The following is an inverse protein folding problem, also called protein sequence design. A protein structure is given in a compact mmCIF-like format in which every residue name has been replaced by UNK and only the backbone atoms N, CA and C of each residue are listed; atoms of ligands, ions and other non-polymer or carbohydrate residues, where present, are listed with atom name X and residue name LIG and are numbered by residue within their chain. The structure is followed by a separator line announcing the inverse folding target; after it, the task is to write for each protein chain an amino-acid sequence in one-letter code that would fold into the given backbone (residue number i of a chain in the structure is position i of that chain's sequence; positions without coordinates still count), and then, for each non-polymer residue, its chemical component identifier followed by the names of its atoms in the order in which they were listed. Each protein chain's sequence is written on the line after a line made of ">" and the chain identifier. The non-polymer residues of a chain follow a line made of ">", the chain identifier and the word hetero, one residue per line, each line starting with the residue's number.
data_IF_680317960000
#
_entry.id   IF_680317960000
#
_cell.length_a   1.000
_cell.length_b   1.000
_cell.length_c   1.000
_cell.angle_alpha   90.00
_cell.angle_beta   90.00
_cell.angle_gamma   90.00
#
_symmetry.space_group_name_H-M   'P 1'
#
loop_
_entity.id
_entity.type
_entity.pdbx_description
1 polymer ?
#
# COMPACT_ATOMS: atom_id res chain seq x y z
N UNK A 1 62.38 55.01 -24.93
CA UNK A 1 62.07 55.30 -23.78
C UNK A 1 60.71 53.89 -23.71
N UNK A 2 60.75 52.42 -22.84
CA UNK A 2 59.66 51.83 -23.21
C UNK A 2 58.73 51.97 -22.04
N UNK A 3 57.44 52.09 -21.99
CA UNK A 3 56.28 52.53 -20.81
C UNK A 3 56.44 51.60 -20.17
N UNK A 4 56.47 51.47 -18.61
CA UNK A 4 56.23 50.32 -17.66
C UNK A 4 54.93 50.36 -17.27
N UNK A 5 54.47 51.12 -17.58
CA UNK A 5 52.92 50.90 -17.05
C UNK A 5 52.10 49.78 -18.06
N UNK A 6 52.33 49.20 -19.15
CA UNK A 6 51.69 48.73 -19.91
C UNK A 6 51.99 47.31 -19.94
N UNK A 7 53.13 46.76 -19.47
CA UNK A 7 52.99 45.44 -18.93
C UNK A 7 52.58 44.87 -17.64
N UNK A 8 52.00 45.80 -16.41
CA UNK A 8 51.43 45.28 -15.68
C UNK A 8 49.76 45.78 -15.92
N UNK A 9 49.43 46.16 -16.72
CA UNK A 9 47.84 46.19 -17.25
C UNK A 9 47.69 44.77 -18.17
N UNK A 10 48.57 44.11 -18.73
CA UNK A 10 48.34 42.84 -19.39
C UNK A 10 48.29 41.57 -18.26
N UNK A 11 49.38 42.05 -17.17
CA UNK A 11 48.90 40.71 -16.18
C UNK A 11 47.59 40.86 -14.98
N UNK A 12 47.51 42.01 -15.10
CA UNK A 12 46.39 42.26 -14.55
C UNK A 12 44.82 42.01 -15.00
N UNK A 13 44.68 42.44 -16.14
CA UNK A 13 43.24 41.52 -17.03
C UNK A 13 43.89 40.03 -17.11
N UNK A 14 45.15 39.00 -17.41
CA UNK A 14 45.33 37.77 -17.38
C UNK A 14 44.50 37.25 -15.44
N UNK A 15 45.44 37.80 -15.20
CA UNK A 15 44.98 37.29 -13.67
C UNK A 15 42.92 37.67 -13.29
N UNK A 16 42.96 38.48 -13.65
CA UNK A 16 41.46 38.85 -13.26
C UNK A 16 40.58 37.46 -14.22
N UNK A 17 41.11 37.37 -15.44
CA UNK A 17 40.46 36.14 -16.28
C UNK A 17 40.30 34.74 -16.16
N UNK A 18 41.67 34.53 -15.75
CA UNK A 18 41.90 33.24 -14.75
C UNK A 18 41.21 33.36 -13.35
N UNK A 19 41.30 34.21 -12.41
CA UNK A 19 40.32 33.98 -11.13
C UNK A 19 38.85 34.10 -11.82
N UNK A 20 38.18 34.78 -12.68
CA UNK A 20 36.64 34.24 -13.11
C UNK A 20 36.66 33.08 -13.74
N UNK A 21 37.48 32.56 -14.30
CA UNK A 21 37.08 31.12 -14.98
C UNK A 21 37.39 29.98 -13.73
N UNK A 22 38.26 30.38 -12.66
CA UNK A 22 38.26 29.31 -11.81
C UNK A 22 37.04 29.56 -10.36
N UNK A 23 36.62 30.61 -10.56
CA UNK A 23 35.07 30.75 -10.03
C UNK A 23 34.04 30.27 -10.75
N UNK A 24 33.87 30.59 -11.75
CA UNK A 24 32.80 30.28 -12.89
C UNK A 24 32.78 28.47 -12.65
N UNK A 25 34.12 27.78 -12.89
CA UNK A 25 34.04 25.99 -12.64
C UNK A 25 33.78 25.93 -11.52
N UNK A 26 34.02 26.58 -10.33
CA UNK A 26 34.18 26.14 -8.79
C UNK A 26 32.09 26.53 -8.82
N UNK A 27 31.86 27.73 -9.04
CA UNK A 27 29.95 27.49 -9.50
C UNK A 27 29.88 26.42 -9.69
N UNK A 28 29.87 25.91 -11.33
CA UNK A 28 29.40 24.78 -11.89
C UNK A 28 29.15 23.77 -10.91
N UNK A 29 30.59 23.32 -10.41
CA UNK A 29 30.88 22.05 -9.88
C UNK A 29 29.65 22.10 -8.48
N UNK A 30 29.45 23.09 -7.95
CA UNK A 30 28.33 23.16 -6.59
C UNK A 30 27.50 23.42 -7.18
N UNK A 31 26.67 23.59 -8.27
CA UNK A 31 25.48 23.30 -8.58
C UNK A 31 25.14 21.56 -9.08
N UNK A 32 26.26 21.32 -9.95
CA UNK A 32 26.17 19.89 -10.27
C UNK A 32 26.14 19.05 -8.82
N UNK A 33 27.04 19.51 -7.45
CA UNK A 33 26.88 18.36 -6.91
C UNK A 33 25.82 18.87 -5.74
N UNK A 34 24.68 20.03 -6.00
CA UNK A 34 23.41 20.55 -5.79
C UNK A 34 22.61 19.21 -6.12
N UNK A 35 22.65 19.16 -7.33
CA UNK A 35 21.75 18.59 -8.40
C UNK A 35 21.58 17.10 -7.79
N UNK A 36 22.97 16.29 -7.57
CA UNK A 36 23.09 15.09 -7.83
C UNK A 36 22.51 15.01 -6.44
N UNK A 37 22.72 15.27 -5.06
CA UNK A 37 22.03 15.57 -4.06
C UNK A 37 20.65 15.39 -3.78
N UNK A 38 19.83 16.25 -4.34
CA UNK A 38 18.44 16.43 -4.92
C UNK A 38 18.31 15.45 -5.40
N UNK A 39 18.65 14.60 -6.45
CA UNK A 39 18.74 13.55 -7.21
C UNK A 39 18.27 12.02 -6.53
N UNK A 40 19.23 12.24 -5.50
CA UNK A 40 19.62 11.12 -4.73
C UNK A 40 18.32 10.92 -3.10
N UNK A 41 18.33 12.28 -2.63
CA UNK A 41 17.14 12.96 -1.92
C UNK A 41 15.58 12.72 -2.37
N UNK A 42 15.51 12.57 -3.81
CA UNK A 42 14.25 12.23 -4.57
C UNK A 42 13.80 10.60 -4.62
N UNK A 43 15.17 9.74 -4.68
CA UNK A 43 15.64 8.22 -5.02
C UNK A 43 15.02 7.87 -3.17
N UNK A 44 15.59 8.19 -2.16
CA UNK A 44 14.93 7.82 -0.83
C UNK A 44 13.86 8.10 -0.95
N UNK A 45 13.43 9.00 -0.83
CA UNK A 45 11.98 9.88 -0.59
C UNK A 45 10.83 9.23 -1.22
N UNK A 46 11.03 8.60 -2.58
CA UNK A 46 10.45 7.42 -3.43
C UNK A 46 10.42 5.79 -3.10
N UNK A 47 11.65 5.58 -2.43
CA UNK A 47 11.84 4.43 -1.93
C UNK A 47 11.04 4.35 -0.07
N UNK A 48 11.00 5.27 0.57
CA UNK A 48 10.19 5.42 1.78
C UNK A 48 8.35 5.22 1.15
N UNK A 49 8.23 6.27 0.31
CA UNK A 49 6.97 5.90 0.13
C UNK A 49 6.39 4.74 -0.62
N UNK A 50 6.68 4.27 -1.29
CA UNK A 50 7.02 2.88 -1.82
C UNK A 50 6.69 1.41 -0.80
N UNK A 51 7.48 1.93 0.25
CA UNK A 51 7.82 1.12 2.08
C UNK A 51 6.59 1.11 2.37
N UNK A 52 5.81 2.68 2.67
CA UNK A 52 4.97 2.94 3.35
C UNK A 52 3.15 3.01 3.05
N UNK A 53 3.19 2.59 1.63
CA UNK A 53 2.17 2.04 1.18
C UNK A 53 1.72 0.85 0.78
N UNK A 54 3.33 -0.23 1.40
CA UNK A 54 3.31 -1.51 1.22
C UNK A 54 2.99 -2.35 2.25
N UNK A 55 3.52 -1.59 3.45
CA UNK A 55 2.91 -0.92 4.72
C UNK A 55 1.27 -0.63 5.11
N UNK A 56 0.90 0.11 4.07
CA UNK A 56 -0.32 0.69 4.14
C UNK A 56 -1.40 -0.56 3.97
N UNK A 57 -0.99 -0.88 2.93
CA UNK A 57 -2.10 -2.45 2.10
C UNK A 57 -2.04 -3.28 3.09
N UNK A 58 -0.91 -4.00 3.66
CA UNK A 58 -0.96 -5.19 4.29
C UNK A 58 -2.19 -4.54 5.89
N UNK A 59 -2.10 -3.13 6.36
CA UNK A 59 -2.47 -2.46 7.39
C UNK A 59 -4.60 -3.07 6.97
N UNK A 60 -4.43 -2.03 5.73
CA UNK A 60 -5.78 -2.17 5.00
C UNK A 60 -6.63 -3.24 5.01
N UNK A 61 -5.35 -4.40 4.55
CA UNK A 61 -6.40 -5.82 4.27
C UNK A 61 -6.58 -6.67 5.83
N UNK A 62 -5.71 -6.21 6.75
CA UNK A 62 -6.12 -6.86 8.15
C UNK A 62 -7.34 -6.36 8.55
N UNK A 63 -7.45 -4.96 8.67
CA UNK A 63 -8.39 -4.11 9.13
C UNK A 63 -10.29 -4.54 8.18
N UNK A 64 -9.42 -5.05 6.79
CA UNK A 64 -10.81 -5.40 5.83
C UNK A 64 -10.89 -6.76 6.72
N UNK A 65 -10.32 -7.88 6.56
CA UNK A 65 -10.52 -9.42 7.77
C UNK A 65 -11.53 -8.71 8.28
N UNK A 66 -11.05 -8.40 9.44
CA UNK A 66 -11.58 -7.78 11.05
C UNK A 66 -12.73 -7.49 10.90
N UNK A 67 -13.13 -6.68 9.73
CA UNK A 67 -14.68 -6.04 9.42
C UNK A 67 -15.34 -7.23 8.75
N UNK A 68 -14.58 -7.82 8.10
CA UNK A 68 -15.53 -9.07 7.33
C UNK A 68 -15.84 -10.26 8.15
N UNK A 69 -15.09 -10.98 9.06
CA UNK A 69 -15.39 -11.67 10.28
C UNK A 69 -16.73 -10.87 11.41
N UNK A 70 -16.36 -9.65 11.30
CA UNK A 70 -17.65 -9.31 12.36
C UNK A 70 -19.34 -8.55 11.77
N UNK A 71 -18.92 -8.52 10.15
CA UNK A 71 -20.12 -8.81 9.22
C UNK A 71 -20.90 -9.74 9.01
N UNK A 72 -19.69 -11.21 9.09
CA UNK A 72 -20.54 -12.09 9.28
C UNK A 72 -21.10 -12.84 10.49
N UNK A 73 -20.46 -12.63 11.76
CA UNK A 73 -21.02 -12.38 12.92
C UNK A 73 -22.37 -11.82 12.95
N UNK A 74 -22.43 -10.30 12.96
CA UNK A 74 -23.83 -9.45 12.78
C UNK A 74 -24.22 -10.36 12.18
N UNK A 75 -24.49 -10.43 10.85
CA UNK A 75 -25.43 -11.27 10.49
C UNK A 75 -25.97 -12.63 10.43
N UNK A 76 -25.07 -13.81 11.23
CA UNK A 76 -25.72 -15.00 11.69
C UNK A 76 -26.06 -14.23 13.55
N UNK A 77 -25.58 -13.12 14.22
CA UNK A 77 -26.47 -13.28 15.37
C UNK A 77 -27.99 -12.68 15.43
N UNK A 78 -27.96 -12.26 14.08
CA UNK A 78 -29.57 -11.68 14.00
C UNK A 78 -30.54 -13.56 13.73
N UNK A 79 -29.65 -13.83 13.57
CA UNK A 79 -30.83 -15.44 13.15
C UNK A 79 -30.65 -16.59 14.23
N UNK A 80 -29.32 -16.59 14.79
CA UNK A 80 -29.33 -17.44 15.47
C UNK A 80 -28.86 -17.12 16.81
N UNK A 81 -29.49 -17.40 17.79
CA UNK A 81 -29.70 -16.98 19.31
C UNK A 81 -27.98 -17.18 19.75
N UNK A 82 -27.78 -18.82 19.68
CA UNK A 82 -26.43 -19.27 20.12
C UNK A 82 -25.37 -19.01 18.99
N UNK A 83 -25.35 -18.22 17.80
CA UNK A 83 -24.60 -18.31 17.37
C UNK A 83 -22.72 -18.44 17.33
N UNK A 84 -22.70 -18.21 18.82
CA UNK A 84 -21.12 -17.79 20.28
C UNK A 84 -20.74 -19.67 20.19
N UNK A 85 -21.69 -20.35 20.34
CA UNK A 85 -21.46 -21.96 20.49
C UNK A 85 -20.79 -22.32 18.95
N UNK A 86 -21.15 -21.54 17.74
CA UNK A 86 -20.45 -22.12 16.66
C UNK A 86 -19.06 -21.67 16.21
N UNK A 87 -18.64 -22.91 15.27
CA UNK A 87 -17.17 -22.54 14.40
C UNK A 87 -17.61 -21.16 13.72
N UNK A 88 -16.43 -20.21 13.50
CA UNK A 88 -16.66 -19.44 12.38
C UNK A 88 -16.92 -20.02 11.00
N UNK A 89 -16.49 -21.30 10.72
CA UNK A 89 -16.77 -22.55 9.05
C UNK A 89 -18.30 -22.17 9.39
N UNK A 90 -19.06 -22.82 10.38
CA UNK A 90 -20.60 -22.91 10.79
C UNK A 90 -21.41 -21.46 10.29
N UNK A 91 -20.61 -20.30 11.11
CA UNK A 91 -21.24 -19.13 10.77
C UNK A 91 -21.20 -19.08 9.43
N UNK A 92 -19.80 -19.36 8.82
CA UNK A 92 -19.96 -18.94 7.26
C UNK A 92 -20.77 -20.02 6.35
N UNK A 93 -21.32 -20.92 6.63
CA UNK A 93 -22.59 -21.85 5.82
C UNK A 93 -23.77 -21.36 5.84
N UNK A 94 -24.00 -20.49 7.27
CA UNK A 94 -25.28 -20.18 7.42
C UNK A 94 -25.23 -18.94 6.79
N UNK A 95 -24.37 -17.82 6.38
CA UNK A 95 -24.31 -16.85 5.22
C UNK A 95 -24.48 -18.12 4.15
N UNK A 96 -23.96 -18.78 3.60
CA UNK A 96 -23.99 -19.35 2.11
C UNK A 96 -25.53 -20.19 2.24
N UNK A 97 -26.18 -20.65 2.60
CA UNK A 97 -27.66 -21.24 3.05
C UNK A 97 -28.37 -20.08 3.01
N UNK A 98 -28.45 -18.72 3.69
CA UNK A 98 -29.15 -17.94 3.73
C UNK A 98 -29.22 -17.79 1.89
N UNK A 99 -28.15 -17.28 1.34
CA UNK A 99 -27.21 -16.78 0.01
C UNK A 99 -28.23 -17.96 -0.93
N UNK A 100 -27.98 -18.96 -0.45
CA UNK A 100 -29.48 -20.18 -1.62
C UNK A 100 -30.89 -19.81 -1.16
N UNK A 101 -30.90 -19.35 -0.57
CA UNK A 101 -32.60 -19.44 -0.73
C UNK A 101 -33.09 -17.56 -1.82
N UNK A 102 -32.04 -16.60 -1.20
CA UNK A 102 -32.45 -15.44 -1.68
C UNK A 102 -31.74 -14.97 -3.11
N UNK A 103 -30.74 -16.08 -3.48
CA UNK A 103 -29.96 -15.74 -5.05
C UNK A 103 -29.10 -16.50 -5.07
N UNK A 104 -29.74 -18.24 -5.28
CA UNK A 104 -28.90 -19.22 -5.71
C UNK A 104 -27.69 -19.35 -6.82
N UNK A 105 -27.77 -18.40 -7.61
CA UNK A 105 -27.09 -18.41 -8.82
C UNK A 105 -25.77 -17.79 -7.85
N UNK A 106 -25.13 -16.85 -6.91
CA UNK A 106 -24.55 -16.26 -6.35
C UNK A 106 -23.78 -17.28 -5.47
N UNK A 107 -24.97 -18.17 -5.12
CA UNK A 107 -24.31 -19.03 -3.49
C UNK A 107 -23.07 -19.59 -4.05
N UNK A 108 -22.32 -20.30 -5.22
CA UNK A 108 -21.36 -21.13 -5.40
C UNK A 108 -20.01 -20.40 -5.21
N UNK A 109 -20.43 -18.57 -6.03
CA UNK A 109 -18.88 -18.13 -5.98
C UNK A 109 -18.84 -17.52 -4.43
N UNK A 110 -20.10 -16.95 -3.52
CA UNK A 110 -19.66 -16.62 -2.57
C UNK A 110 -19.04 -17.62 -1.03
N UNK A 111 -19.33 -19.03 -1.56
CA UNK A 111 -18.82 -20.15 -1.06
C UNK A 111 -17.81 -20.83 -0.85
N UNK A 112 -17.01 -20.02 -2.55
CA UNK A 112 -15.78 -20.42 -3.11
C UNK A 112 -15.25 -18.73 -2.42
N UNK A 113 -15.76 -18.13 -1.99
CA UNK A 113 -14.87 -16.49 -1.89
C UNK A 113 -14.67 -17.07 -0.02
N UNK A 114 -15.83 -17.61 0.48
CA UNK A 114 -15.65 -17.80 2.01
C UNK A 114 -14.58 -18.90 2.14
N UNK A 115 -14.53 -19.64 1.19
CA UNK A 115 -13.22 -21.22 1.28
C UNK A 115 -11.56 -20.02 1.28
N UNK A 116 -11.90 -19.21 0.53
CA UNK A 116 -10.31 -18.53 -0.44
C UNK A 116 -10.03 -17.30 0.88
N UNK A 117 -11.15 -16.89 1.34
CA UNK A 117 -10.93 -15.95 2.76
C UNK A 117 -10.46 -16.57 4.11
N UNK A 118 -10.70 -17.61 4.33
CA UNK A 118 -10.75 -18.27 5.38
C UNK A 118 -9.04 -18.92 5.58
N UNK A 119 -8.69 -19.56 4.15
CA UNK A 119 -7.83 -20.05 3.57
C UNK A 119 -6.51 -19.26 4.06
N UNK A 120 -6.73 -17.88 3.29
CA UNK A 120 -5.50 -16.88 3.37
C UNK A 120 -5.90 -16.39 4.69
N UNK A 121 -6.50 -16.19 5.12
CA UNK A 121 -7.04 -15.85 6.95
C UNK A 121 -5.81 -16.23 8.12
N UNK A 122 -6.00 -18.02 7.71
CA UNK A 122 -5.56 -18.95 8.80
C UNK A 122 -3.67 -18.94 7.95
N UNK A 123 -3.58 -18.93 7.16
CA UNK A 123 -1.71 -18.26 6.44
C UNK A 123 -1.72 -17.35 7.54
N UNK A 124 -2.04 -16.18 7.05
CA UNK A 124 -1.75 -14.78 7.81
C UNK A 124 -1.79 -15.21 9.43
N UNK A 125 -2.59 -15.60 10.20
CA UNK A 125 -2.79 -15.85 11.47
C UNK A 125 -1.34 -16.81 12.19
N UNK A 126 -1.59 -18.25 11.10
CA UNK A 126 -0.67 -18.96 11.79
C UNK A 126 0.93 -19.12 11.03
N UNK A 127 0.73 -18.76 9.87
CA UNK A 127 2.83 -18.98 9.04
C UNK A 127 3.36 -17.79 9.06
N UNK A 128 4.49 -18.10 9.48
CA UNK A 128 5.54 -17.10 9.79
C UNK A 128 6.32 -16.96 8.66
N UNK A 129 6.23 -15.34 8.39
CA UNK A 129 6.28 -14.76 6.98
C UNK A 129 5.25 -14.29 6.11
N UNK A 130 4.34 -15.37 5.88
CA UNK A 130 2.96 -15.21 5.38
C UNK A 130 2.65 -13.76 5.00
N UNK A 131 2.52 -12.25 5.82
CA UNK A 131 2.43 -11.23 5.37
C UNK A 131 2.97 -10.83 4.22
N UNK A 132 4.71 -11.25 4.34
CA UNK A 132 5.10 -10.54 3.06
C UNK A 132 5.13 -11.35 2.00
N UNK A 133 4.49 -12.37 1.62
CA UNK A 133 3.54 -13.31 0.98
C UNK A 133 2.68 -13.53 -0.04
N UNK A 134 1.82 -12.88 1.22
CA UNK A 134 0.37 -12.60 0.62
C UNK A 134 0.32 -11.40 -0.32
N UNK A 135 -1.03 -11.65 -1.37
CA UNK A 135 -1.26 -11.14 -2.53
C UNK A 135 -2.28 -10.05 -1.46
N UNK A 136 -1.90 -8.78 -0.48
CA UNK A 136 -2.50 -8.18 0.16
C UNK A 136 -4.10 -7.36 -0.72
N UNK A 137 -3.82 -6.79 -1.45
CA UNK A 137 -4.74 -6.16 -2.69
C UNK A 137 -5.93 -7.26 -3.21
N UNK A 138 -5.49 -8.65 -3.70
CA UNK A 138 -6.64 -9.74 -3.89
C UNK A 138 -7.12 -9.63 -2.53
N UNK A 139 -6.44 -10.20 -1.48
CA UNK A 139 -7.10 -10.62 0.00
C UNK A 139 -8.27 -9.52 0.49
N UNK A 140 -7.60 -7.69 0.34
CA UNK A 140 -8.33 -7.20 0.40
C UNK A 140 -9.73 -7.09 0.16
N UNK A 141 -9.81 -7.17 -1.70
CA UNK A 141 -10.66 -6.81 -2.82
C UNK A 141 -11.60 -8.34 -2.13
N UNK A 142 -11.49 -9.45 -2.00
CA UNK A 142 -12.08 -10.22 -1.37
C UNK A 142 -13.32 -10.05 0.12
N UNK A 143 -12.35 -9.98 0.83
CA UNK A 143 -12.81 -9.20 2.07
C UNK A 143 -14.21 -8.35 1.90
N UNK A 144 -13.72 -7.40 0.66
CA UNK A 144 -14.91 -6.18 0.54
C UNK A 144 -15.78 -6.62 0.15
N UNK A 145 -15.28 -7.84 -0.79
CA UNK A 145 -16.80 -8.98 -2.06
C UNK A 145 -17.69 -9.19 -1.13
N UNK A 146 -16.81 -10.11 0.00
CA UNK A 146 -17.81 -10.65 1.05
C UNK A 146 -18.87 -9.80 2.04
N UNK A 147 -18.31 -8.71 2.03
CA UNK A 147 -19.30 -7.97 2.96
C UNK A 147 -19.82 -7.40 2.25
N UNK A 148 -19.91 -7.04 1.23
CA UNK A 148 -20.84 -5.80 0.41
C UNK A 148 -21.93 -6.93 -0.17
N UNK A 149 -21.64 -8.12 -0.20
CA UNK A 149 -22.16 -9.64 -0.56
C UNK A 149 -23.31 -9.48 0.86
N UNK A 150 -22.96 -9.73 1.88
CA UNK A 150 -23.86 -9.82 3.18
C UNK A 150 -24.36 -8.72 3.73
N UNK A 151 -24.02 -7.36 3.01
CA UNK A 151 -24.93 -6.37 3.52
C UNK A 151 -26.08 -6.23 2.43
N UNK A 152 -25.86 -6.46 1.13
CA UNK A 152 -27.00 -7.01 0.27
C UNK A 152 -27.88 -7.86 0.77
N UNK A 153 -27.78 -8.90 1.50
CA UNK A 153 -28.70 -9.83 1.98
C UNK A 153 -29.59 -9.28 3.05
N UNK A 154 -28.61 -8.40 4.28
CA UNK A 154 -29.70 -8.17 5.59
C UNK A 154 -30.46 -7.10 4.33
N UNK A 155 -30.40 -6.32 3.80
CA UNK A 155 -31.49 -5.21 3.73
C UNK A 155 -32.19 -5.97 2.79
N UNK A 156 -32.21 -7.09 1.89
CA UNK A 156 -32.98 -7.98 1.36
C UNK A 156 -34.18 -9.31 2.49
N UNK A 157 -33.71 -9.05 3.47
CA UNK A 157 -33.70 -10.28 4.45
C UNK A 157 -34.84 -9.58 5.74
N UNK A 158 -34.89 -8.23 5.59
CA UNK A 158 -36.06 -7.54 6.49
C UNK A 158 -37.48 -7.46 5.65
#
# INVERSE_FOLDING_TARGET
>A
MKNPDMFSTCELLSNAVRIGSVQLTRQNMTATLREKNADYLRYERDQEIKRANEVKMKLDSYDACCDTEHCIEAFVAKRIREYLKMSRLDRCRVVVEQMKKVKPEDAASLEQDLDEFFKTRNLLCHEPGAVDKTDHPSFHQRCVSIQHCVEYFEKQSD
#
